data_IF_715898074128
#
_entry.id   IF_715898074128
#
_cell.length_a   1.000
_cell.length_b   1.000
_cell.length_c   1.000
_cell.angle_alpha   90.00
_cell.angle_beta   90.00
_cell.angle_gamma   90.00
#
_symmetry.space_group_name_H-M   'P 1'
#
loop_
_entity.id
_entity.type
_entity.pdbx_description
1 polymer ?
#
# COMPACT_ATOMS: atom_id res chain seq x y z
N UNK A 1 12.20 -31.96 -10.24
CA UNK A 1 12.34 -32.35 -11.10
C UNK A 1 13.90 -31.66 -11.91
N UNK A 2 14.06 -30.69 -11.28
CA UNK A 2 15.18 -29.66 -12.15
C UNK A 2 15.22 -29.43 -13.13
N UNK A 3 13.23 -29.04 -13.81
CA UNK A 3 13.42 -28.87 -15.40
C UNK A 3 13.38 -27.19 -15.07
N UNK A 4 13.38 -26.44 -13.92
CA UNK A 4 13.46 -25.34 -13.46
C UNK A 4 14.26 -24.41 -12.60
N UNK A 5 15.16 -23.29 -13.10
CA UNK A 5 15.91 -23.15 -11.84
C UNK A 5 15.67 -21.38 -11.90
N UNK A 6 14.67 -20.83 -12.36
CA UNK A 6 14.31 -19.61 -12.39
C UNK A 6 12.58 -19.37 -12.53
N UNK A 7 11.93 -18.82 -11.34
CA UNK A 7 10.62 -18.67 -11.10
C UNK A 7 10.00 -17.60 -11.36
N UNK A 8 9.03 -16.50 -11.62
CA UNK A 8 8.47 -15.54 -11.09
C UNK A 8 7.43 -15.63 -10.37
N UNK A 9 7.65 -15.46 -9.16
CA UNK A 9 6.60 -15.64 -7.76
C UNK A 9 5.96 -14.61 -7.90
N UNK A 10 4.41 -14.88 -7.09
CA UNK A 10 3.35 -14.25 -7.01
C UNK A 10 4.03 -13.84 -5.77
N UNK A 11 3.03 -12.17 -5.51
CA UNK A 11 3.17 -11.40 -4.11
C UNK A 11 3.23 -12.54 -3.00
N UNK A 12 2.27 -13.14 -3.10
CA UNK A 12 1.99 -14.24 -1.54
C UNK A 12 2.90 -15.13 -1.43
N UNK A 13 3.98 -15.61 -2.12
CA UNK A 13 4.85 -16.32 -2.73
C UNK A 13 6.39 -15.60 -2.07
N UNK A 14 6.41 -14.15 -1.86
CA UNK A 14 7.40 -13.55 -1.61
C UNK A 14 7.49 -13.42 0.46
N UNK A 15 8.26 -14.50 0.39
CA UNK A 15 8.40 -14.60 1.90
C UNK A 15 9.24 -15.51 2.65
N UNK A 16 9.87 -15.55 3.72
CA UNK A 16 11.02 -16.01 4.53
C UNK A 16 11.09 -17.63 4.61
N UNK A 17 9.85 -17.70 4.43
CA UNK A 17 9.06 -19.60 4.70
C UNK A 17 9.71 -20.15 3.09
N UNK A 18 8.93 -19.85 1.98
CA UNK A 18 9.64 -20.06 0.40
C UNK A 18 11.04 -20.40 0.51
N UNK A 19 11.80 -19.47 1.17
CA UNK A 19 13.38 -19.48 1.11
C UNK A 19 13.95 -21.02 2.00
N UNK A 20 12.99 -20.28 3.01
CA UNK A 20 14.00 -22.03 4.35
C UNK A 20 12.79 -23.62 3.48
N UNK A 21 11.84 -23.82 2.79
CA UNK A 21 11.55 -24.90 2.08
C UNK A 21 12.52 -25.07 0.56
N UNK A 22 12.60 -24.02 0.01
CA UNK A 22 13.24 -24.30 -1.02
C UNK A 22 14.51 -24.12 -1.52
N UNK A 23 15.27 -22.69 -0.42
CA UNK A 23 16.88 -22.97 -0.23
C UNK A 23 16.97 -22.08 -2.03
N UNK A 24 18.40 -22.93 -2.25
CA UNK A 24 19.10 -22.46 -3.25
C UNK A 24 18.52 -23.18 -4.89
N UNK A 25 17.91 -23.76 -4.85
CA UNK A 25 16.33 -24.09 -6.20
C UNK A 25 15.90 -22.61 -6.65
N UNK A 26 15.48 -21.73 -5.91
CA UNK A 26 15.01 -20.76 -6.31
C UNK A 26 16.00 -19.16 -5.65
N UNK A 27 17.49 -19.28 -5.96
CA UNK A 27 18.12 -18.37 -5.87
C UNK A 27 17.82 -17.50 -7.31
N UNK A 28 17.62 -18.02 -8.48
CA UNK A 28 17.20 -16.96 -9.74
C UNK A 28 15.77 -16.49 -9.88
N UNK A 29 15.02 -16.56 -8.47
CA UNK A 29 13.51 -16.39 -8.80
C UNK A 29 13.51 -14.74 -8.71
N UNK A 30 12.54 -14.51 -8.85
CA UNK A 30 12.02 -12.67 -8.27
C UNK A 30 10.48 -12.79 -8.74
N UNK A 31 10.13 -12.06 -8.19
CA UNK A 31 8.52 -11.66 -7.99
C UNK A 31 8.21 -9.94 -7.83
N UNK A 32 6.79 -9.72 -7.30
CA UNK A 32 6.59 -8.38 -7.57
C UNK A 32 5.49 -8.26 -6.21
N UNK A 33 5.87 -7.42 -5.52
CA UNK A 33 4.98 -7.14 -4.21
C UNK A 33 4.73 -5.56 -4.25
N UNK A 34 3.01 -5.24 -3.93
CA UNK A 34 2.87 -3.76 -3.70
C UNK A 34 3.92 -3.21 -2.77
N UNK A 35 4.05 -1.65 -3.26
CA UNK A 35 5.08 -1.05 -2.82
C UNK A 35 4.78 0.74 -2.79
N UNK A 36 5.77 1.06 -1.52
CA UNK A 36 5.44 2.02 -1.42
C UNK A 36 7.13 2.85 -1.53
N UNK A 37 7.15 4.15 -2.43
CA UNK A 37 8.41 4.87 -2.12
C UNK A 37 8.79 6.24 -1.91
N UNK A 38 9.73 6.70 -1.75
CA UNK A 38 9.49 8.57 -1.34
C UNK A 38 9.05 9.24 -0.42
N UNK A 39 8.77 9.93 -0.14
CA UNK A 39 8.09 10.58 1.12
C UNK A 39 7.12 9.89 1.74
N UNK A 40 6.33 9.25 0.77
CA UNK A 40 5.44 8.66 1.48
C UNK A 40 5.62 7.43 2.80
N UNK A 41 6.48 7.00 1.63
CA UNK A 41 7.02 5.69 2.58
C UNK A 41 7.77 5.86 4.19
N UNK A 42 8.74 7.28 4.00
CA UNK A 42 9.10 7.70 5.18
C UNK A 42 7.79 8.61 6.44
N UNK A 43 6.73 8.96 5.59
CA UNK A 43 5.79 9.01 6.72
C UNK A 43 5.30 7.99 6.99
N UNK A 44 4.66 6.58 6.71
CA UNK A 44 4.10 5.32 6.89
C UNK A 44 5.29 5.21 8.18
N UNK A 45 6.22 4.75 7.83
CA UNK A 45 7.27 4.23 8.55
C UNK A 45 7.55 4.36 10.02
N UNK A 46 7.47 6.20 10.03
CA UNK A 46 7.03 6.97 11.57
C UNK A 46 5.54 6.25 12.14
N UNK A 47 4.71 6.20 11.46
CA UNK A 47 3.27 5.98 11.57
C UNK A 47 3.54 4.58 12.29
N UNK A 48 3.86 3.31 11.48
CA UNK A 48 4.07 1.97 11.61
C UNK A 48 4.58 1.94 12.74
N UNK A 49 6.36 2.38 13.27
CA UNK A 49 7.08 2.29 14.29
C UNK A 49 6.12 2.52 15.71
N UNK A 50 5.75 3.91 15.64
CA UNK A 50 5.09 4.32 16.77
C UNK A 50 3.91 3.10 17.25
N UNK A 51 3.09 2.69 16.23
CA UNK A 51 2.27 1.53 16.36
C UNK A 51 3.00 0.25 16.89
N UNK A 52 3.99 0.06 16.75
CA UNK A 52 5.04 -1.12 16.89
C UNK A 52 4.24 -2.48 15.59
N UNK A 53 4.01 -1.57 14.07
CA UNK A 53 3.61 -2.53 13.45
C UNK A 53 5.43 -3.16 12.55
N UNK A 54 5.06 -3.85 11.52
CA UNK A 54 6.57 -4.63 11.00
C UNK A 54 6.24 -4.01 9.56
N UNK A 55 6.25 -2.67 9.06
CA UNK A 55 6.21 -2.62 7.80
C UNK A 55 7.11 -3.33 6.57
N UNK A 56 7.68 -4.21 7.22
CA UNK A 56 8.04 -5.23 6.00
C UNK A 56 7.48 -6.30 5.64
N UNK A 57 6.23 -6.38 6.29
CA UNK A 57 4.79 -7.62 6.11
C UNK A 57 4.61 -7.06 5.07
N UNK A 58 4.03 -7.86 4.28
CA UNK A 58 3.34 -7.68 2.58
C UNK A 58 1.91 -6.61 3.13
N UNK A 59 1.37 -5.92 2.64
CA UNK A 59 0.01 -5.46 2.37
C UNK A 59 0.10 -4.24 3.75
N UNK A 60 0.73 -4.12 4.68
CA UNK A 60 0.83 -3.06 5.93
C UNK A 60 0.56 -2.05 5.32
N UNK A 61 1.00 -1.40 4.71
CA UNK A 61 0.59 -0.09 3.43
C UNK A 61 -0.41 0.33 3.02
N UNK A 62 -0.83 -0.59 2.06
CA UNK A 62 -2.22 -0.80 1.53
C UNK A 62 -3.33 -1.02 2.55
N UNK A 63 -3.36 -1.38 3.95
CA UNK A 63 -4.49 -2.14 4.59
C UNK A 63 -4.30 -0.95 5.43
N UNK A 64 -3.46 -0.07 5.87
CA UNK A 64 -3.47 1.31 6.45
C UNK A 64 -4.24 2.08 5.36
N UNK A 65 -4.25 2.49 4.11
CA UNK A 65 -4.58 3.15 3.14
C UNK A 65 -6.05 2.28 3.09
N UNK A 66 -6.24 1.24 3.20
CA UNK A 66 -7.77 1.13 3.05
C UNK A 66 -8.50 1.68 4.39
N UNK A 67 -8.33 1.27 5.51
CA UNK A 67 -8.57 1.85 6.83
C UNK A 67 -8.98 3.35 6.64
N UNK A 68 -7.82 3.81 6.32
CA UNK A 68 -8.08 5.56 6.24
C UNK A 68 -9.05 5.84 5.29
N UNK A 69 -8.92 5.37 4.01
CA UNK A 69 -9.93 6.01 2.79
C UNK A 69 -11.56 5.76 3.46
N UNK A 70 -11.98 4.73 4.32
CA UNK A 70 -12.90 4.41 4.33
C UNK A 70 -13.23 5.69 5.56
N UNK A 71 -12.60 5.95 6.84
CA UNK A 71 -12.57 6.69 7.73
C UNK A 71 -13.05 8.19 7.00
N UNK A 72 -12.09 8.66 5.98
CA UNK A 72 -12.34 10.13 5.62
C UNK A 72 -13.58 9.84 4.43
N UNK A 73 -13.72 8.60 3.57
CA UNK A 73 -15.54 8.60 2.93
C UNK A 73 -16.43 8.62 4.00
N UNK A 74 -16.37 8.35 5.13
CA UNK A 74 -17.38 8.34 6.18
C UNK A 74 -17.76 9.86 6.33
N UNK A 75 -16.58 10.65 6.80
CA UNK A 75 -16.82 12.32 7.07
C UNK A 75 -16.96 12.87 5.95
N UNK A 76 -16.44 12.36 4.60
CA UNK A 76 -17.39 13.47 3.72
C UNK A 76 -18.90 13.13 3.04
N UNK A 77 -18.67 12.05 3.78
CA UNK A 77 -20.45 11.08 2.95
C UNK A 77 -21.61 11.58 4.49
N UNK A 78 -20.98 11.93 5.59
CA UNK A 78 -21.71 11.65 6.76
C UNK A 78 -22.53 10.42 7.32
N UNK A 79 -21.78 9.19 6.57
CA UNK A 79 -22.56 8.07 7.09
C UNK A 79 -21.85 7.52 6.55
N UNK A 80 -21.86 6.00 7.40
CA UNK A 80 -21.41 5.04 7.36
C UNK A 80 -21.98 3.65 6.24
N UNK A 81 -23.15 3.82 5.93
CA UNK A 81 -23.14 3.21 4.73
C UNK A 81 -22.51 2.97 3.54
N UNK A 82 -22.47 1.58 3.48
CA UNK A 82 -21.97 1.40 1.90
C UNK A 82 -21.86 2.05 0.29
N UNK A 83 -23.19 2.57 0.38
CA UNK A 83 -23.14 3.12 -0.79
C UNK A 83 -22.76 4.75 -0.52
N UNK A 84 -22.44 5.48 0.70
CA UNK A 84 -22.15 6.63 0.58
C UNK A 84 -20.61 6.28 0.71
N UNK A 85 -20.42 5.22 1.60
CA UNK A 85 -18.53 5.52 1.35
C UNK A 85 -17.89 5.29 -0.34
N UNK A 86 -18.62 4.24 -0.83
CA UNK A 86 -18.41 4.42 -2.40
C UNK A 86 -18.13 5.22 -3.40
N UNK A 87 -19.44 5.64 -2.89
CA UNK A 87 -19.25 7.50 -3.99
C UNK A 87 -18.56 7.89 -2.97
N UNK A 88 -18.09 8.32 -1.88
CA UNK A 88 -16.90 9.21 -1.51
C UNK A 88 -15.56 9.12 -1.55
N UNK A 89 -15.40 7.75 -1.65
CA UNK A 89 -13.84 7.37 -1.33
C UNK A 89 -13.11 7.90 -3.05
N UNK A 90 -13.91 7.77 -3.91
CA UNK A 90 -13.02 8.53 -5.56
C UNK A 90 -12.85 10.30 -5.06
N UNK A 91 -13.62 10.70 -4.18
CA UNK A 91 -13.30 11.91 -4.19
C UNK A 91 -12.46 12.20 -2.95
N UNK A 92 -12.37 11.45 -1.96
CA UNK A 92 -11.25 11.32 -0.79
C UNK A 92 -10.01 11.13 -1.30
N UNK A 93 -9.89 9.90 -1.99
CA UNK A 93 -8.23 9.61 -2.50
C UNK A 93 -7.85 10.52 -4.06
N UNK A 94 -8.44 11.67 -4.47
CA UNK A 94 -8.31 11.32 -5.97
C UNK A 94 -8.29 13.39 -5.73
N UNK A 95 -7.13 13.86 -6.66
CA UNK A 95 -6.96 15.47 -6.41
C UNK A 95 -8.63 16.04 -7.47
N UNK A 96 -8.93 17.74 -6.75
CA UNK A 96 -8.08 18.35 -6.42
C UNK A 96 -8.33 18.56 -5.04
N UNK A 97 -7.26 18.93 -3.96
CA UNK A 97 -7.74 18.94 -2.73
C UNK A 97 -6.06 18.99 -1.81
N UNK A 98 -6.16 19.22 -0.66
CA UNK A 98 -5.34 18.98 0.68
C UNK A 98 -4.83 17.96 0.48
N UNK A 99 -3.32 17.94 0.32
CA UNK A 99 -2.81 16.28 0.47
C UNK A 99 -2.52 16.48 2.07
N UNK A 100 -3.03 14.90 2.13
CA UNK A 100 -2.92 13.97 3.67
C UNK A 100 -2.29 13.03 3.45
N UNK A 101 -1.24 13.06 4.19
CA UNK A 101 -0.31 12.08 4.17
C UNK A 101 -0.39 10.86 5.86
N UNK A 102 0.17 9.43 5.69
CA UNK A 102 0.09 8.86 6.76
C UNK A 102 0.27 9.90 8.10
N UNK A 103 -0.47 9.03 9.03
CA UNK A 103 -0.82 9.86 9.98
C UNK A 103 -1.28 11.39 10.23
N UNK A 104 -1.49 12.16 9.55
CA UNK A 104 -2.65 13.40 9.38
C UNK A 104 -4.22 12.98 8.93
N UNK A 105 -3.91 11.62 9.59
CA UNK A 105 -6.18 11.49 9.28
C UNK A 105 -6.92 12.62 9.95
N UNK A 106 -6.50 13.06 11.19
CA UNK A 106 -7.27 14.02 12.06
C UNK A 106 -7.32 15.61 11.39
N UNK A 107 -6.07 15.64 10.69
CA UNK A 107 -6.23 16.81 10.15
C UNK A 107 -7.21 16.39 8.20
N UNK A 108 -7.25 15.48 7.55
CA UNK A 108 -8.17 14.97 6.83
C UNK A 108 -9.75 15.13 7.17
N UNK A 109 -10.24 14.81 8.39
CA UNK A 109 -11.39 14.90 8.85
C UNK A 109 -11.86 16.45 9.46
N UNK A 110 -10.70 17.10 9.70
CA UNK A 110 -11.06 18.41 10.14
C UNK A 110 -11.15 19.41 9.00
N UNK A 111 -10.62 19.33 7.51
CA UNK A 111 -10.91 19.87 6.82
C UNK A 111 -12.11 19.17 6.50
N UNK A 112 -12.36 17.69 5.70
CA UNK A 112 -13.23 17.47 5.51
C UNK A 112 -15.12 17.74 6.36
N UNK A 113 -14.78 17.94 7.54
CA UNK A 113 -15.82 18.73 8.37
C UNK A 113 -16.40 20.19 8.47
N UNK A 114 -15.48 21.03 7.89
CA UNK A 114 -15.35 22.24 7.43
C UNK A 114 -15.24 22.51 5.75
N UNK A 115 -15.83 21.27 5.27
CA UNK A 115 -16.35 21.38 3.42
C UNK A 115 -15.00 21.83 2.34
N UNK A 116 -14.02 21.54 2.91
CA UNK A 116 -12.65 21.53 2.23
C UNK A 116 -12.76 20.18 1.38
N UNK A 117 -11.81 19.75 0.18
CA UNK A 117 -11.49 19.14 -0.62
C UNK A 117 -10.27 18.31 -0.30
N UNK A 118 -9.81 17.27 0.06
CA UNK A 118 -8.63 16.59 0.61
C UNK A 118 -8.04 15.79 -0.91
N UNK A 119 -6.59 15.46 -0.77
CA UNK A 119 -6.42 14.38 -1.55
C UNK A 119 -5.65 13.22 -0.91
N UNK A 120 -6.23 12.57 -0.58
CA UNK A 120 -5.28 11.26 0.16
C UNK A 120 -4.22 10.56 -0.35
N UNK A 121 -2.88 10.90 -0.33
CA UNK A 121 -1.82 10.54 -0.68
C UNK A 121 -0.96 9.26 -0.03
N UNK A 122 -1.97 9.10 1.29
CA UNK A 122 -1.40 7.61 1.98
C UNK A 122 0.08 7.13 2.05
N UNK A 123 0.10 5.56 2.35
CA UNK A 123 1.55 4.78 2.57
C UNK A 123 1.51 4.66 0.78
N UNK A 124 0.89 4.22 0.24
CA UNK A 124 0.89 3.74 -0.96
C UNK A 124 1.12 4.67 -2.40
N UNK A 125 0.48 5.98 -2.29
CA UNK A 125 0.33 6.72 -3.26
C UNK A 125 -1.07 5.99 -4.08
N UNK A 126 -2.08 6.08 -3.18
CA UNK A 126 -3.41 5.21 -3.75
C UNK A 126 -4.04 6.68 -4.34
N UNK A 127 -4.74 6.48 -5.98
CA UNK A 127 -5.68 6.97 -6.53
C UNK A 127 -6.32 5.81 -7.30
N UNK A 128 -7.58 6.22 -7.79
CA UNK A 128 -8.38 5.37 -8.67
C UNK A 128 -8.68 6.16 -9.89
N UNK A 129 -8.95 5.29 -10.77
CA UNK A 129 -9.45 5.89 -12.10
C UNK A 129 -10.86 5.45 -11.77
N UNK A 130 -11.78 5.99 -12.65
CA UNK A 130 -13.14 6.05 -13.40
C UNK A 130 -13.58 4.70 -12.63
N UNK A 131 -13.35 3.87 -13.29
CA UNK A 131 -13.77 2.07 -12.59
C UNK A 131 -13.19 1.76 -11.46
N UNK A 132 -12.76 2.70 -10.47
CA UNK A 132 -12.33 2.02 -9.48
C UNK A 132 -11.21 1.28 -9.07
N UNK A 133 -10.36 1.20 -10.42
CA UNK A 133 -9.14 0.52 -9.96
C UNK A 133 -8.26 1.35 -9.13
N UNK A 134 -7.05 0.75 -8.64
CA UNK A 134 -5.86 1.55 -8.02
C UNK A 134 -4.91 1.72 -8.95
N UNK A 135 -4.01 2.81 -9.16
CA UNK A 135 -3.30 3.18 -9.47
C UNK A 135 -2.17 2.80 -8.50
N UNK A 136 -0.92 1.41 -8.79
CA UNK A 136 0.03 1.19 -7.74
C UNK A 136 1.34 1.57 -8.40
N UNK A 137 2.32 0.90 -7.40
CA UNK A 137 3.69 1.06 -8.11
C UNK A 137 4.06 -0.18 -7.15
N UNK A 138 4.58 -1.16 -7.86
CA UNK A 138 5.53 -2.55 -7.04
C UNK A 138 7.10 -2.65 -6.97
N UNK A 139 7.79 -2.92 -5.89
CA UNK A 139 8.57 -3.42 -5.95
C UNK A 139 9.22 -4.97 -6.64
N UNK A 140 9.88 -4.88 -7.51
CA UNK A 140 10.53 -5.93 -7.74
C UNK A 140 11.08 -6.52 -6.57
N UNK A 141 11.43 -7.79 -5.81
CA UNK A 141 11.88 -8.55 -5.16
C UNK A 141 12.67 -9.45 -5.98
N UNK A 142 13.70 -10.10 -5.67
CA UNK A 142 14.81 -11.14 -5.97
C UNK A 142 15.52 -12.03 -5.04
N UNK A 143 15.50 -13.26 -5.22
CA UNK A 143 16.60 -13.92 -4.15
C UNK A 143 17.93 -14.04 -4.09
N UNK A 144 18.28 -12.84 -3.00
CA UNK A 144 19.69 -13.22 -3.29
C UNK A 144 20.39 -13.38 -1.68
N UNK A 145 21.54 -14.13 -1.76
CA UNK A 145 21.96 -15.29 -0.37
C UNK A 145 21.01 -15.49 0.60
N UNK A 146 20.08 -16.22 0.12
CA UNK A 146 18.92 -16.80 0.67
C UNK A 146 17.87 -15.78 1.56
N UNK A 147 17.68 -14.65 0.85
CA UNK A 147 16.56 -13.90 0.88
C UNK A 147 16.21 -12.78 -0.01
N UNK A 148 14.71 -12.59 -0.11
CA UNK A 148 13.97 -11.28 -0.96
C UNK A 148 15.08 -10.02 -0.08
N UNK A 149 15.49 -9.67 -1.29
CA UNK A 149 15.67 -8.30 -1.85
C UNK A 149 14.85 -7.40 -2.74
N UNK A 150 14.81 -6.47 -2.13
CA UNK A 150 14.30 -5.37 -3.05
C UNK A 150 15.20 -5.21 -4.10
N UNK A 151 14.78 -4.87 -5.61
CA UNK A 151 15.72 -4.58 -6.81
C UNK A 151 15.22 -3.02 -7.31
N UNK A 152 13.83 -3.03 -7.93
CA UNK A 152 13.74 -2.44 -8.70
C UNK A 152 12.16 -1.70 -8.23
N UNK A 153 12.09 -0.78 -8.27
CA UNK A 153 10.73 0.02 -8.54
C UNK A 153 10.29 -0.40 -9.87
N UNK A 154 8.28 -0.48 -10.41
CA UNK A 154 7.69 -0.65 -11.24
C UNK A 154 6.95 0.33 -11.39
#
# INVERSE_FOLDING_TARGET
>A
SGAFDKFILSDRMIGQSLIKTFGKQIKKSFGYIPGSSGKRAGFFDRVASKGGINISNPYTGESYDAAALIILAIQAGGSANSKSISKNILEVANSPGTKIYPGEIKKGLELLARGKKIDYEGATGVSFNKFGEAKGSFLEQQVKNGKFKAYKQR
#
